data_IF_990201501727
#
_entry.id   IF_990201501727
#
_cell.length_a   1.000
_cell.length_b   1.000
_cell.length_c   1.000
_cell.angle_alpha   90.00
_cell.angle_beta   90.00
_cell.angle_gamma   90.00
#
_symmetry.space_group_name_H-M   'P 1'
#
loop_
_entity.id
_entity.type
_entity.pdbx_description
1 polymer ?
#
# COMPACT_ATOMS: atom_id res chain seq x y z
N UNK A 1 -25.40 0.83 26.42
CA UNK A 1 -23.91 0.51 25.28
C UNK A 1 -24.72 0.96 24.25
N UNK A 2 -23.41 2.14 23.91
CA UNK A 2 -23.97 2.39 22.97
C UNK A 2 -23.91 1.77 21.50
N UNK A 3 -25.01 1.83 20.66
CA UNK A 3 -25.36 1.32 19.40
C UNK A 3 -24.99 2.26 18.86
N UNK A 4 -23.50 1.55 17.90
CA UNK A 4 -23.24 2.61 16.80
C UNK A 4 -23.95 3.25 15.75
N UNK A 5 -23.93 4.42 15.94
CA UNK A 5 -24.83 5.32 14.78
C UNK A 5 -24.51 5.10 13.60
N UNK A 6 -25.69 4.61 12.59
CA UNK A 6 -24.86 3.81 10.98
C UNK A 6 -24.59 5.27 10.52
N UNK A 7 -23.02 5.41 9.98
CA UNK A 7 -23.06 6.65 9.48
C UNK A 7 -23.47 6.75 7.69
N UNK A 8 -24.30 8.29 7.49
CA UNK A 8 -24.82 8.25 6.79
C UNK A 8 -24.07 7.95 5.33
N UNK A 9 -24.93 6.98 4.12
CA UNK A 9 -23.84 6.32 2.78
C UNK A 9 -24.10 7.83 2.36
N UNK A 10 -23.49 8.67 1.91
CA UNK A 10 -23.20 10.29 1.10
C UNK A 10 -22.18 10.33 0.26
N UNK A 11 -21.15 9.63 -0.18
CA UNK A 11 -20.25 9.72 -1.12
C UNK A 11 -20.74 9.20 -2.53
N UNK A 12 -20.54 9.77 -3.40
CA UNK A 12 -20.86 9.17 -4.77
C UNK A 12 -18.97 8.62 -5.38
N UNK A 13 -20.04 8.10 -6.58
CA UNK A 13 -18.68 7.46 -7.17
C UNK A 13 -17.44 7.91 -7.42
N UNK A 14 -17.88 9.64 -7.97
CA UNK A 14 -17.08 10.44 -8.29
C UNK A 14 -16.03 10.83 -7.19
N UNK A 15 -16.51 11.23 -5.86
CA UNK A 15 -15.45 11.17 -4.39
C UNK A 15 -14.57 9.60 -4.26
N UNK A 16 -15.30 8.75 -4.17
CA UNK A 16 -15.02 8.05 -4.06
C UNK A 16 -13.99 7.24 -4.96
N UNK A 17 -13.89 7.87 -6.31
CA UNK A 17 -12.29 7.51 -7.21
C UNK A 17 -11.70 8.98 -6.55
N UNK A 18 -11.94 10.05 -6.57
CA UNK A 18 -11.07 11.07 -6.21
C UNK A 18 -10.02 10.68 -5.05
N UNK A 19 -10.96 10.17 -3.85
CA UNK A 19 -10.11 10.06 -2.60
C UNK A 19 -9.60 8.87 -3.32
N UNK A 20 -9.83 7.50 -3.97
CA UNK A 20 -8.81 6.34 -4.26
C UNK A 20 -7.24 7.06 -4.96
N UNK A 21 -7.78 8.30 -5.80
CA UNK A 21 -6.41 8.62 -6.69
C UNK A 21 -5.25 9.33 -5.56
N UNK A 22 -6.68 10.51 -4.58
CA UNK A 22 -5.84 10.77 -3.74
C UNK A 22 -4.78 10.07 -2.60
N UNK A 23 -5.16 8.81 -2.40
CA UNK A 23 -4.62 7.77 -1.50
C UNK A 23 -3.16 7.16 -2.38
N UNK A 24 -3.64 6.84 -3.70
CA UNK A 24 -2.36 6.30 -4.36
C UNK A 24 -0.98 7.14 -4.68
N UNK A 25 -1.33 8.91 -4.99
CA UNK A 25 -0.31 9.72 -5.41
C UNK A 25 0.53 9.86 -4.21
N UNK A 26 1.42 10.17 -3.84
CA UNK A 26 1.94 10.24 -2.54
C UNK A 26 3.50 10.06 -3.26
N UNK A 27 4.36 10.21 -1.82
CA UNK A 27 5.51 10.00 -2.00
C UNK A 27 6.91 9.14 -3.35
N UNK A 28 6.00 8.49 -3.93
CA UNK A 28 6.46 7.46 -5.32
C UNK A 28 6.95 8.31 -6.10
N UNK A 29 6.09 9.23 -6.70
CA UNK A 29 6.14 9.69 -7.77
C UNK A 29 6.69 11.13 -7.54
N UNK A 30 6.67 11.90 -6.43
CA UNK A 30 7.90 13.12 -5.90
C UNK A 30 9.47 12.77 -5.47
N UNK A 31 9.65 11.48 -4.58
CA UNK A 31 10.59 11.58 -4.11
C UNK A 31 11.58 10.27 -4.85
N UNK A 32 10.69 9.09 -4.85
CA UNK A 32 11.56 7.76 -5.60
C UNK A 32 11.60 7.79 -6.86
N UNK A 33 10.92 8.53 -7.93
CA UNK A 33 10.81 8.85 -9.39
C UNK A 33 11.80 9.54 -9.96
N UNK A 34 12.60 10.15 -9.47
CA UNK A 34 13.59 10.79 -9.33
C UNK A 34 15.30 9.75 -9.65
N UNK A 35 14.95 9.06 -8.33
CA UNK A 35 16.06 8.71 -7.97
C UNK A 35 15.82 7.06 -9.16
N UNK A 36 14.93 6.45 -9.41
CA UNK A 36 14.30 5.32 -10.53
C UNK A 36 14.66 5.79 -11.68
N UNK A 37 14.25 6.99 -11.99
CA UNK A 37 15.31 7.69 -13.17
C UNK A 37 16.22 7.70 -13.45
N UNK A 38 17.22 8.50 -12.16
CA UNK A 38 18.74 8.54 -12.38
C UNK A 38 19.35 7.23 -12.56
N UNK A 39 18.74 5.66 -11.93
CA UNK A 39 19.05 4.59 -11.61
C UNK A 39 18.79 3.74 -12.84
N UNK A 40 17.83 4.22 -13.66
CA UNK A 40 17.03 2.80 -14.75
C UNK A 40 17.41 3.72 -15.87
N UNK A 41 17.70 5.07 -16.21
CA UNK A 41 17.23 5.78 -17.45
C UNK A 41 16.37 5.83 -18.40
N UNK A 42 15.88 5.80 -19.59
CA UNK A 42 15.12 5.35 -20.45
C UNK A 42 14.27 4.04 -20.03
N UNK A 43 14.64 3.08 -19.25
CA UNK A 43 14.27 1.64 -18.53
C UNK A 43 13.42 1.89 -17.62
N UNK A 44 13.48 2.98 -16.60
CA UNK A 44 12.18 3.39 -15.67
C UNK A 44 11.03 3.56 -16.49
N UNK A 45 10.31 4.31 -17.47
CA UNK A 45 9.03 4.29 -18.22
C UNK A 45 9.06 3.09 -18.55
N UNK A 46 9.73 1.86 -19.11
CA UNK A 46 9.31 0.52 -19.09
C UNK A 46 8.58 -0.67 -18.05
N UNK A 47 9.64 0.05 -17.10
CA UNK A 47 9.76 -0.33 -15.80
C UNK A 47 7.98 -0.21 -15.15
N UNK A 48 7.64 1.05 -15.12
CA UNK A 48 6.69 1.27 -14.84
C UNK A 48 5.06 1.12 -15.65
N UNK A 49 5.26 0.99 -16.88
CA UNK A 49 4.59 0.41 -17.55
C UNK A 49 4.15 -1.30 -17.25
N UNK A 50 5.14 -1.75 -16.92
CA UNK A 50 5.02 -3.31 -16.51
C UNK A 50 4.48 -3.57 -15.58
N UNK A 51 4.94 -2.30 -14.29
CA UNK A 51 3.85 -2.73 -12.81
C UNK A 51 2.56 -2.08 -13.07
N UNK A 52 2.31 -1.18 -14.05
CA UNK A 52 1.14 -0.39 -14.16
C UNK A 52 -0.39 -2.00 -14.36
N UNK A 53 0.51 -2.58 -15.34
CA UNK A 53 0.04 -3.83 -15.78
C UNK A 53 -0.04 -5.16 -14.79
N UNK A 54 0.89 -4.89 -13.88
CA UNK A 54 1.07 -6.14 -12.87
C UNK A 54 -0.33 -4.96 -12.13
N UNK A 55 -0.50 -4.21 -11.74
CA UNK A 55 -1.42 -3.70 -10.35
C UNK A 55 -3.00 -3.57 -11.01
N UNK A 56 -3.17 -3.94 -12.27
CA UNK A 56 -4.23 -4.02 -12.89
C UNK A 56 -4.84 -5.67 -12.52
N UNK A 57 -4.05 -6.61 -12.55
CA UNK A 57 -4.58 -7.64 -12.49
C UNK A 57 -4.91 -7.75 -10.64
N UNK A 58 -4.28 -7.11 -9.82
CA UNK A 58 -4.74 -7.01 -8.10
C UNK A 58 -5.80 -6.42 -8.16
N UNK A 59 -6.01 -5.00 -8.93
CA UNK A 59 -7.16 -3.84 -8.81
C UNK A 59 -8.54 -5.00 -9.43
N UNK A 60 -8.29 -5.53 -10.48
CA UNK A 60 -9.42 -6.40 -10.90
C UNK A 60 -10.01 -7.81 -9.52
N UNK A 61 -9.00 -8.30 -8.90
CA UNK A 61 -9.07 -9.15 -7.92
C UNK A 61 -9.91 -8.67 -6.65
N UNK A 62 -9.31 -7.46 -6.06
CA UNK A 62 -10.26 -6.80 -5.23
C UNK A 62 -10.86 -6.37 -5.94
N UNK A 63 -11.50 -5.57 -6.96
CA UNK A 63 -13.06 -5.15 -7.62
C UNK A 63 -14.02 -5.99 -6.82
N UNK A 64 -13.71 -7.64 -7.33
CA UNK A 64 -14.76 -8.24 -7.28
C UNK A 64 -14.95 -9.19 -5.68
N UNK A 65 -13.42 -8.89 -5.24
CA UNK A 65 -13.50 -9.37 -3.49
C UNK A 65 -14.25 -8.35 -2.71
N UNK A 66 -14.28 -6.74 -3.05
CA UNK A 66 -14.83 -5.90 -2.25
C UNK A 66 -16.51 -5.63 -2.90
N UNK A 67 -17.17 -6.18 -4.18
CA UNK A 67 -18.23 -6.66 -4.39
C UNK A 67 -19.05 -7.86 -3.71
N UNK A 68 -18.35 -9.09 -3.04
CA UNK A 68 -18.57 -10.13 -2.33
C UNK A 68 -18.56 -9.61 -0.70
N UNK A 69 -17.78 -9.33 -0.25
CA UNK A 69 -17.77 -8.46 0.67
C UNK A 69 -17.47 -7.17 1.55
N UNK A 70 -18.65 -6.80 1.19
CA UNK A 70 -18.82 -4.84 1.14
C UNK A 70 -18.67 -4.50 2.30
N UNK A 71 -17.43 -4.88 3.10
CA UNK A 71 -17.24 -4.43 4.75
C UNK A 71 -16.37 -3.01 4.65
N UNK A 72 -16.39 -2.17 5.42
CA UNK A 72 -15.88 -0.84 5.93
C UNK A 72 -14.20 -1.40 6.29
N UNK A 73 -13.68 -2.58 6.30
CA UNK A 73 -12.72 -3.71 7.20
C UNK A 73 -11.46 -3.72 5.94
N UNK A 74 -11.51 -3.80 4.72
CA UNK A 74 -10.56 -3.78 3.85
C UNK A 74 -10.13 -4.89 3.76
N UNK A 75 -8.71 -5.25 3.19
CA UNK A 75 -8.25 -6.74 2.45
C UNK A 75 -8.28 -7.58 4.01
N UNK A 76 -7.98 -7.23 5.66
CA UNK A 76 -7.90 -8.19 6.51
C UNK A 76 -9.11 -9.03 6.26
N UNK A 77 -10.47 -8.02 6.27
CA UNK A 77 -11.70 -8.90 6.15
C UNK A 77 -11.63 -9.94 5.05
N UNK A 78 -11.99 -8.93 4.01
CA UNK A 78 -11.91 -10.05 2.54
C UNK A 78 -11.02 -11.89 2.55
N UNK A 79 -9.96 -11.73 3.31
CA UNK A 79 -8.92 -12.41 4.02
C UNK A 79 -9.57 -13.71 4.93
N UNK A 80 -10.43 -12.80 5.80
CA UNK A 80 -10.62 -13.72 7.13
C UNK A 80 -11.87 -14.22 6.30
N UNK A 81 -12.43 -13.54 5.32
CA UNK A 81 -13.54 -14.33 5.23
C UNK A 81 -13.70 -15.60 3.68
N UNK A 82 -12.69 -15.26 2.92
CA UNK A 82 -12.22 -16.15 1.50
C UNK A 82 -11.67 -17.32 2.49
N UNK A 83 -9.96 -16.87 3.17
CA UNK A 83 -9.17 -17.77 3.17
C UNK A 83 -9.53 -18.50 4.47
N UNK A 84 -11.06 -18.39 5.69
CA UNK A 84 -11.31 -18.45 6.77
C UNK A 84 -10.21 -18.54 8.04
N UNK A 85 -9.12 -17.72 8.05
CA UNK A 85 -8.10 -17.74 8.41
C UNK A 85 -7.86 -16.73 9.32
N UNK A 86 -8.18 -16.13 10.70
CA UNK A 86 -8.07 -15.05 11.29
C UNK A 86 -6.70 -14.39 11.40
N UNK A 87 -5.50 -15.99 11.23
CA UNK A 87 -4.08 -15.00 11.58
C UNK A 87 -3.67 -14.57 10.44
N UNK A 88 -3.99 -15.14 9.05
CA UNK A 88 -3.81 -14.27 7.97
C UNK A 88 -4.53 -13.24 7.85
N UNK A 89 -5.60 -12.73 7.99
CA UNK A 89 -6.12 -11.53 7.92
C UNK A 89 -5.30 -10.59 8.89
N UNK A 90 -5.34 -11.50 10.23
CA UNK A 90 -4.24 -10.54 10.88
C UNK A 90 -2.69 -9.87 10.74
N UNK A 91 -2.23 -10.84 9.87
CA UNK A 91 -0.83 -10.42 9.39
C UNK A 91 -1.11 -9.74 8.30
N UNK A 92 -1.89 -9.33 7.27
CA UNK A 92 -2.53 -8.92 6.48
C UNK A 92 -2.49 -7.55 7.42
N UNK A 93 -3.21 -7.06 8.34
CA UNK A 93 -3.64 -6.13 8.82
C UNK A 93 -2.68 -5.62 9.48
N UNK A 94 -1.74 -6.10 9.92
CA UNK A 94 -0.25 -5.62 10.42
C UNK A 94 0.08 -4.98 9.40
N UNK A 95 0.65 -6.44 8.08
CA UNK A 95 1.56 -5.58 7.10
C UNK A 95 0.81 -3.76 6.70
N UNK A 96 -0.52 -3.74 6.37
CA UNK A 96 -1.21 -2.28 6.14
C UNK A 96 -0.50 -1.41 7.22
N UNK A 97 -0.97 -1.69 8.39
CA UNK A 97 -0.30 -0.83 9.46
C UNK A 97 1.28 -0.07 9.43
N UNK A 98 1.85 -1.31 8.98
CA UNK A 98 3.86 -1.29 8.67
C UNK A 98 4.05 -0.87 7.28
N UNK A 99 3.31 -0.91 6.24
CA UNK A 99 3.37 -0.22 5.08
C UNK A 99 3.03 1.49 5.18
N UNK A 100 1.86 1.64 6.15
CA UNK A 100 1.56 3.04 6.09
C UNK A 100 2.90 3.49 7.07
N UNK A 101 2.98 3.01 7.88
CA UNK A 101 4.27 3.79 8.55
C UNK A 101 5.43 3.86 7.58
N UNK A 102 5.69 3.49 7.19
CA UNK A 102 6.71 3.30 6.35
C UNK A 102 6.74 4.35 5.10
N UNK A 103 5.49 4.45 4.52
CA UNK A 103 5.20 5.09 3.66
C UNK A 103 4.85 6.21 4.24
N UNK A 104 4.42 6.82 5.14
CA UNK A 104 4.56 8.36 5.92
C UNK A 104 5.88 8.25 6.59
N UNK A 105 6.59 7.58 6.15
CA UNK A 105 8.48 8.12 6.83
C UNK A 105 9.37 8.12 5.68
N UNK A 106 9.11 7.45 4.75
CA UNK A 106 9.15 7.60 3.45
C UNK A 106 9.17 9.53 3.05
N UNK A 107 7.56 9.81 2.80
CA UNK A 107 6.67 11.17 2.79
C UNK A 107 7.77 12.33 3.40
N UNK A 108 7.95 12.18 4.99
CA UNK A 108 8.88 12.83 5.61
C UNK A 108 10.41 13.01 5.27
N UNK A 109 10.64 12.04 5.13
CA UNK A 109 12.11 11.97 4.43
C UNK A 109 12.56 12.64 3.03
N UNK A 110 11.56 12.35 2.31
CA UNK A 110 11.42 13.13 0.80
C UNK A 110 11.18 14.66 0.91
N UNK A 111 10.60 15.26 1.81
CA UNK A 111 9.92 16.57 2.15
C UNK A 111 11.05 16.97 2.68
N UNK A 112 12.16 16.86 3.58
CA UNK A 112 12.96 17.02 4.42
C UNK A 112 14.21 17.52 3.16
N UNK A 113 14.73 16.38 2.36
CA UNK A 113 15.39 16.55 1.21
C UNK A 113 14.85 17.49 0.21
N UNK A 114 13.37 18.17 0.26
CA UNK A 114 13.13 19.38 -0.71
C UNK A 114 13.19 20.79 -0.16
N UNK A 115 12.89 20.56 1.22
CA UNK A 115 13.16 21.82 2.43
C UNK A 115 14.45 22.30 2.48
N UNK A 116 16.08 21.27 2.36
CA UNK A 116 17.29 21.31 2.64
C UNK A 116 17.98 22.22 1.39
N UNK A 117 17.26 22.45 0.68
CA UNK A 117 17.56 23.22 -0.62
C UNK A 117 17.50 24.86 -0.84
N UNK A 118 15.91 24.83 0.37
CA UNK A 118 15.56 26.61 0.66
C UNK A 118 16.18 27.09 1.94
N UNK A 119 16.36 26.03 2.91
CA UNK A 119 16.34 26.18 4.32
C UNK A 119 17.77 25.32 5.08
N UNK A 120 18.20 25.88 5.45
CA UNK A 120 19.49 25.32 6.09
C UNK A 120 19.47 24.46 7.57
N UNK A 121 18.20 24.68 7.53
CA UNK A 121 17.48 24.02 9.29
C UNK A 121 18.30 22.54 9.32
N UNK A 122 18.24 22.24 10.30
CA UNK A 122 18.77 20.57 10.85
C UNK A 122 17.45 19.50 9.92
N UNK A 123 17.81 19.23 9.68
CA UNK A 123 16.44 17.64 9.42
C UNK A 123 15.99 17.47 10.55
N UNK A 124 16.09 16.53 11.16
CA UNK A 124 15.62 16.51 13.01
C UNK A 124 14.37 17.82 13.07
N UNK A 125 14.86 18.92 12.59
CA UNK A 125 13.84 19.94 13.08
C UNK A 125 13.01 19.86 11.89
N UNK A 126 13.13 19.72 10.62
CA UNK A 126 12.06 19.48 9.85
C UNK A 126 11.32 18.39 9.77
N UNK A 127 11.67 17.58 10.09
CA UNK A 127 10.74 16.66 10.44
C UNK A 127 10.11 16.40 11.32
N UNK A 128 10.70 16.92 12.60
CA UNK A 128 9.60 17.05 13.84
C UNK A 128 8.11 18.11 13.31
N UNK A 129 8.78 19.29 13.05
CA UNK A 129 7.32 19.93 12.47
C UNK A 129 6.76 19.46 11.32
N UNK A 130 6.70 18.59 10.34
CA UNK A 130 6.36 18.16 9.42
C UNK A 130 5.21 17.15 9.63
N UNK A 131 6.03 16.59 10.83
CA UNK A 131 4.85 15.71 11.74
C UNK A 131 3.95 16.20 12.46
N UNK A 132 4.60 16.97 13.37
CA UNK A 132 3.35 17.45 14.11
C UNK A 132 2.50 18.41 13.84
N UNK A 133 2.49 19.11 12.58
CA UNK A 133 1.72 19.75 11.88
C UNK A 133 0.86 18.85 11.06
N UNK A 134 0.98 17.64 10.97
CA UNK A 134 0.22 16.62 10.04
C UNK A 134 -0.25 15.86 10.47
N UNK A 135 -0.13 15.27 12.09
CA UNK A 135 -0.65 14.30 12.99
C UNK A 135 -0.72 14.89 14.19
N UNK A 136 -1.49 15.99 14.06
CA UNK A 136 -1.60 16.73 15.58
C UNK A 136 -2.78 16.12 16.65
N UNK A 137 -2.89 14.94 16.28
CA UNK A 137 -3.67 13.97 17.42
C UNK A 137 -3.13 13.51 18.43
N UNK A 138 -3.31 13.34 19.70
CA UNK A 138 -2.47 12.61 20.57
C UNK A 138 -2.76 10.73 20.31
N UNK A 139 -3.84 10.78 19.34
CA UNK A 139 -3.97 8.97 19.02
C UNK A 139 -3.06 8.36 18.16
N UNK A 140 -2.56 8.76 17.63
CA UNK A 140 -1.79 8.78 16.33
C UNK A 140 0.10 8.74 17.21
N UNK A 141 0.64 9.13 18.60
CA UNK A 141 1.77 9.29 18.82
C UNK A 141 2.52 8.27 18.62
N UNK A 142 2.24 6.64 18.89
CA UNK A 142 2.94 5.90 18.64
C UNK A 142 3.17 5.63 17.12
N UNK A 143 2.73 5.90 16.24
CA UNK A 143 2.63 6.06 14.83
C UNK A 143 3.29 7.06 14.32
N UNK A 144 3.59 8.16 14.59
CA UNK A 144 4.50 9.57 14.62
C UNK A 144 5.75 9.40 14.98
N UNK A 145 5.59 8.50 16.74
CA UNK A 145 7.32 8.38 16.80
C UNK A 145 7.64 7.22 15.96
N UNK A 146 7.55 6.23 15.72
CA UNK A 146 7.87 5.27 14.55
C UNK A 146 7.89 5.73 13.32
N UNK A 147 7.57 6.80 12.95
CA UNK A 147 7.23 7.40 11.75
C UNK A 147 9.05 8.58 11.33
N UNK A 148 8.74 8.79 12.56
CA UNK A 148 9.86 9.92 12.86
C UNK A 148 11.47 8.69 13.10
N UNK A 149 11.38 7.70 14.06
CA UNK A 149 11.94 7.06 13.96
C UNK A 149 12.98 6.46 12.76
N UNK A 150 11.91 5.60 11.81
CA UNK A 150 12.47 5.44 10.53
C UNK A 150 13.25 6.39 9.61
N UNK A 151 11.91 7.63 9.42
CA UNK A 151 12.46 8.87 8.77
C UNK A 151 13.82 9.40 9.11
N UNK A 152 14.49 9.21 9.95
CA UNK A 152 15.59 9.48 10.60
C UNK A 152 16.65 8.37 9.88
N UNK A 153 16.00 6.96 10.51
CA UNK A 153 17.61 6.09 10.50
C UNK A 153 17.32 5.45 9.43
N UNK A 154 16.44 5.27 8.42
CA UNK A 154 16.39 4.33 7.64
C UNK A 154 16.61 5.00 6.10
N UNK A 155 17.50 4.52 5.11
CA UNK A 155 17.19 5.11 3.78
C UNK A 155 15.93 5.57 2.96
N UNK A 156 15.80 6.05 1.77
CA UNK A 156 14.53 6.31 1.29
C UNK A 156 14.49 4.98 0.56
N UNK A 157 15.59 4.51 -0.16
CA UNK A 157 15.84 3.23 -0.53
C UNK A 157 15.29 2.27 -0.17
N UNK A 158 15.52 2.03 0.79
CA UNK A 158 15.72 1.16 2.15
C UNK A 158 14.12 1.24 2.65
N UNK A 159 13.35 2.26 2.94
CA UNK A 159 11.87 2.30 3.08
C UNK A 159 11.14 2.13 1.95
N UNK A 160 11.53 2.49 0.55
CA UNK A 160 10.97 2.19 -0.62
C UNK A 160 10.69 0.59 -1.27
N UNK A 161 11.37 -0.03 -0.91
CA UNK A 161 11.88 -1.54 -1.06
C UNK A 161 11.22 -1.91 0.20
N UNK A 162 10.96 -1.94 1.55
CA UNK A 162 9.99 -1.91 1.86
C UNK A 162 8.36 -2.02 1.92
N UNK A 163 8.33 -1.20 1.84
CA UNK A 163 7.32 -0.59 1.16
C UNK A 163 6.32 -1.62 -0.31
N UNK A 164 7.59 -1.54 -1.36
CA UNK A 164 7.00 -2.48 -2.44
C UNK A 164 7.04 -3.95 -2.22
N UNK A 165 8.04 -4.28 -1.03
CA UNK A 165 7.54 -5.61 -0.65
C UNK A 165 6.63 -6.39 0.31
N UNK A 166 5.94 -5.01 1.47
CA UNK A 166 4.77 -5.18 1.66
C UNK A 166 3.72 -5.31 1.05
N UNK A 167 3.21 -4.29 0.07
CA UNK A 167 2.50 -4.34 -0.79
C UNK A 167 2.44 -5.47 -1.99
N UNK A 168 3.58 -5.98 -2.53
CA UNK A 168 3.41 -7.06 -2.85
C UNK A 168 3.10 -8.26 -2.69
N UNK A 169 3.22 -7.97 -1.24
CA UNK A 169 2.80 -9.44 -0.25
C UNK A 169 1.19 -9.71 -0.15
N UNK A 170 0.73 -8.16 0.06
CA UNK A 170 -0.63 -8.14 0.21
C UNK A 170 -1.13 -8.64 -0.73
N UNK A 171 -1.28 -8.10 -1.73
CA UNK A 171 -1.19 -8.06 -3.60
C UNK A 171 -1.38 -9.87 -3.72
N UNK A 172 -0.54 -10.40 -3.32
CA UNK A 172 -0.61 -12.09 -3.49
C UNK A 172 -1.28 -12.49 -2.90
N UNK A 173 -1.61 -12.03 -1.31
CA UNK A 173 -2.65 -12.57 -0.04
C UNK A 173 -3.63 -12.64 -0.82
N UNK A 174 -4.34 -11.37 -1.31
CA UNK A 174 -5.38 -10.57 -2.02
C UNK A 174 -6.01 -11.74 -3.28
N UNK A 175 -4.48 -12.02 -4.24
CA UNK A 175 -4.93 -12.44 -5.14
C UNK A 175 -5.16 -13.76 -5.21
N UNK A 176 -4.50 -14.38 -3.84
CA UNK A 176 -4.54 -16.19 -3.33
C UNK A 176 -5.93 -16.24 -2.62
N UNK A 177 -6.30 -15.05 -1.86
CA UNK A 177 -7.72 -15.19 -1.78
C UNK A 177 -8.64 -15.37 -2.47
N UNK A 178 -9.08 -14.79 -3.76
CA UNK A 178 -9.94 -14.74 -4.37
C UNK A 178 -9.65 -16.24 -5.19
N UNK A 179 -8.43 -16.62 -5.76
CA UNK A 179 -8.34 -17.84 -6.51
C UNK A 179 -8.87 -19.23 -4.74
N UNK A 180 -8.58 -19.02 -4.06
CA UNK A 180 -9.57 -20.00 -3.18
C UNK A 180 -10.85 -19.83 -3.01
N UNK A 181 -11.34 -18.61 -3.14
CA UNK A 181 -12.79 -18.51 -3.30
C UNK A 181 -13.35 -19.41 -4.53
N UNK A 182 -12.86 -19.00 -5.50
CA UNK A 182 -13.05 -19.76 -6.75
C UNK A 182 -13.13 -21.20 -6.82
N UNK A 183 -12.12 -21.98 -6.03
CA UNK A 183 -11.73 -23.23 -6.20
C UNK A 183 -12.90 -23.63 -5.35
N UNK A 184 -13.05 -23.22 -4.06
CA UNK A 184 -13.86 -23.21 -3.21
C UNK A 184 -15.36 -23.57 -3.63
N UNK A 185 -16.02 -22.48 -4.27
CA UNK A 185 -17.07 -22.05 -5.23
C UNK A 185 -17.75 -22.93 -6.21
N UNK A 186 -16.41 -23.83 -6.78
CA UNK A 186 -16.34 -24.47 -7.84
C UNK A 186 -16.26 -23.87 -9.23
N UNK A 187 -16.45 -21.75 -9.17
CA UNK A 187 -16.67 -21.19 -10.29
C UNK A 187 -15.28 -21.59 -10.71
N UNK A 188 -15.39 -22.55 -12.15
CA UNK A 188 -14.10 -22.77 -13.05
C UNK A 188 -13.72 -22.16 -14.16
N UNK A 189 -14.44 -20.86 -14.08
CA UNK A 189 -14.44 -19.83 -15.32
C UNK A 189 -12.95 -19.97 -15.64
N UNK A 190 -12.61 -19.97 -16.93
CA UNK A 190 -10.78 -19.57 -17.69
C UNK A 190 -10.56 -18.17 -17.09
N UNK A 191 -11.48 -17.10 -17.17
CA UNK A 191 -11.31 -15.95 -16.76
C UNK A 191 -11.02 -15.54 -15.20
N UNK A 192 -11.98 -16.69 -14.29
CA UNK A 192 -11.56 -16.36 -12.92
C UNK A 192 -11.28 -17.05 -11.93
N UNK A 193 -10.29 -18.03 -12.52
CA UNK A 193 -9.39 -18.63 -12.43
C UNK A 193 -8.16 -17.99 -12.88
N UNK A 194 -8.17 -17.49 -13.89
CA UNK A 194 -6.79 -17.39 -14.77
C UNK A 194 -6.29 -15.71 -13.79
N UNK A 195 -7.43 -14.89 -14.11
CA UNK A 195 -6.93 -13.65 -13.79
C UNK A 195 -6.58 -13.38 -12.46
N UNK A 196 -6.65 -14.29 -11.34
CA UNK A 196 -6.28 -14.07 -9.85
C UNK A 196 -4.73 -14.88 -9.74
N UNK A 197 -4.98 -15.71 -10.29
CA UNK A 197 -3.64 -16.45 -10.36
C UNK A 197 -2.50 -16.19 -11.48
N UNK A 198 -2.23 -15.23 -12.26
CA UNK A 198 -1.61 -14.47 -13.24
C UNK A 198 -1.32 -13.42 -12.32
N UNK A 199 -2.19 -12.65 -11.64
CA UNK A 199 -1.99 -11.90 -10.55
C UNK A 199 -0.99 -12.19 -9.42
N UNK A 200 -1.57 -13.19 -8.96
CA UNK A 200 -0.21 -14.01 -7.59
C UNK A 200 0.75 -14.52 -8.42
N UNK A 201 0.87 -14.98 -9.30
CA UNK A 201 2.14 -15.75 -9.58
C UNK A 201 3.43 -14.12 -10.39
N UNK A 202 2.68 -13.11 -10.85
CA UNK A 202 3.68 -12.18 -11.08
C UNK A 202 4.02 -11.31 -9.88
N UNK A 203 3.13 -10.78 -9.14
CA UNK A 203 3.09 -10.38 -7.76
C UNK A 203 4.45 -11.69 -6.65
N UNK A 204 4.45 -12.66 -6.91
CA UNK A 204 5.58 -13.34 -6.49
C UNK A 204 6.73 -13.48 -6.94
N UNK A 205 6.61 -13.36 -8.39
CA UNK A 205 7.68 -13.47 -9.20
C UNK A 205 8.39 -12.04 -8.75
N UNK A 206 8.06 -10.90 -9.05
CA UNK A 206 8.33 -9.18 -9.01
C UNK A 206 8.87 -9.95 -6.86
N UNK A 207 8.04 -10.24 -6.42
CA UNK A 207 8.50 -10.26 -4.25
C UNK A 207 9.96 -11.04 -4.66
N UNK A 208 10.18 -12.49 -4.78
CA UNK A 208 11.14 -13.40 -4.85
C UNK A 208 12.43 -12.40 -6.00
N UNK A 209 12.42 -12.14 -6.99
CA UNK A 209 13.56 -10.99 -7.45
C UNK A 209 13.58 -9.81 -6.37
N UNK A 210 12.93 -9.26 -5.61
CA UNK A 210 13.17 -8.20 -5.21
C UNK A 210 13.36 -9.11 -3.64
N UNK A 211 13.83 -10.39 -3.13
CA UNK A 211 14.39 -10.96 -2.01
C UNK A 211 15.92 -11.14 -2.49
N UNK A 212 16.22 -11.22 -3.65
CA UNK A 212 17.30 -11.95 -4.36
C UNK A 212 18.41 -10.77 -4.89
N UNK A 213 17.86 -9.54 -5.25
CA UNK A 213 18.94 -8.41 -5.00
C UNK A 213 19.25 -7.47 -4.46
#
# INVERSE_FOLDING_TARGET
>A
MDQPTPLLRSLSLLEISFYGIGTIVGAGIYVLLGKVVSDSGMMALWAFLLAAVVVCFSAASYTELSRRFPYCAGEPVSIVESLRSRHLGALVGYALVLGAIISAATITRGFTGYMGVFSHLPDWSMMTILIITLTAIPATLLASSLVFAFALWLPVTTLARATSCLILLVFTLVNLSLLSLHYRERQRGPLQLGLPAIGALLCIGFLVIQIWS
#
